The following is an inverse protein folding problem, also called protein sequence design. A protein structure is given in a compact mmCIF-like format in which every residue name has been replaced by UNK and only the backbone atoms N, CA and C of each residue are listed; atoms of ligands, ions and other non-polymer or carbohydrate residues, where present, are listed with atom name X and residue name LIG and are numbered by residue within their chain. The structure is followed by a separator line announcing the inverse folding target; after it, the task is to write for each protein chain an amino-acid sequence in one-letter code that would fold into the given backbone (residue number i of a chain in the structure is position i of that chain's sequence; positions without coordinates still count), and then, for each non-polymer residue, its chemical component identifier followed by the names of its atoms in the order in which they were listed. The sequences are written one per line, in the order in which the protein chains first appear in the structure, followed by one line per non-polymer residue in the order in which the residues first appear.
data_IF_557977267615
#
_entry.id   IF_557977267615
#
_cell.length_a   1.000
_cell.length_b   1.000
_cell.length_c   1.000
_cell.angle_alpha   90.00
_cell.angle_beta   90.00
_cell.angle_gamma   90.00
#
_symmetry.space_group_name_H-M   'P 1'
#
loop_
_entity.id
_entity.type
_entity.pdbx_description
1 polymer ?
#
# COMPACT_ATOMS: atom_id res chain seq x y z
N UNK A 1 -9.15 12.15 19.80
CA UNK A 1 -7.85 11.34 18.49
C UNK A 1 -9.28 11.18 17.28
N UNK A 2 -9.51 12.05 16.50
CA UNK A 2 -10.44 11.64 15.68
C UNK A 2 -10.50 10.13 14.92
N UNK A 3 -11.23 9.39 15.17
CA UNK A 3 -11.82 7.75 15.14
C UNK A 3 -11.70 8.24 13.58
N UNK A 4 -12.23 8.78 12.77
CA UNK A 4 -11.77 8.61 10.98
C UNK A 4 -10.58 8.70 10.51
N UNK A 5 -9.38 9.65 11.28
CA UNK A 5 -8.31 9.84 11.36
C UNK A 5 -7.48 8.65 11.05
N UNK A 6 -7.63 7.74 12.56
CA UNK A 6 -6.97 6.58 12.70
C UNK A 6 -7.49 5.10 11.62
N UNK A 7 -9.12 5.54 11.24
CA UNK A 7 -9.87 4.92 10.25
C UNK A 7 -8.84 4.31 9.10
N UNK A 8 -8.92 5.90 8.50
CA UNK A 8 -7.96 5.90 7.33
C UNK A 8 -6.31 5.47 7.50
N UNK A 9 -5.76 6.35 8.51
CA UNK A 9 -4.32 5.50 8.12
C UNK A 9 -4.24 3.56 8.18
N UNK A 10 -5.61 3.48 9.46
CA UNK A 10 -5.26 1.56 8.90
C UNK A 10 -6.04 1.36 7.33
N UNK A 11 -6.86 1.56 7.16
CA UNK A 11 -7.28 1.49 5.93
C UNK A 11 -5.90 1.59 4.95
N UNK A 12 -5.17 2.51 4.66
CA UNK A 12 -4.15 2.62 3.82
C UNK A 12 -3.01 2.11 3.99
N UNK A 13 -2.84 1.31 5.24
CA UNK A 13 -1.76 0.27 5.74
C UNK A 13 -2.37 -1.18 5.18
N UNK A 14 -3.23 -1.57 5.50
CA UNK A 14 -4.25 -2.58 4.92
C UNK A 14 -4.31 -2.47 3.28
N UNK A 15 -4.46 -1.54 2.72
CA UNK A 15 -4.20 -1.38 1.45
C UNK A 15 -2.86 -1.60 0.62
N UNK A 16 -2.02 -0.88 1.10
CA UNK A 16 -0.32 -1.36 0.66
C UNK A 16 0.23 -2.57 0.84
N UNK A 17 0.02 -3.18 2.17
CA UNK A 17 -0.17 -4.67 2.47
C UNK A 17 -0.77 -5.33 1.20
N UNK A 18 -2.35 -5.39 0.85
CA UNK A 18 -2.57 -6.21 -0.03
C UNK A 18 -2.32 -5.94 -1.20
N UNK A 19 -1.95 -5.18 -1.76
CA UNK A 19 -0.99 -4.37 -2.87
C UNK A 19 0.37 -5.32 -2.72
N UNK A 20 0.60 -5.67 -1.92
CA UNK A 20 1.87 -6.18 -2.04
C UNK A 20 1.97 -7.77 -1.84
N UNK A 21 0.98 -8.57 -1.38
CA UNK A 21 0.72 -10.14 -1.49
C UNK A 21 0.37 -9.92 -2.59
N UNK A 22 -0.61 -9.30 -2.86
CA UNK A 22 -1.37 -9.44 -4.24
C UNK A 22 -0.41 -9.31 -5.68
N UNK A 23 0.88 -8.63 -5.77
CA UNK A 23 1.52 -9.12 -6.49
C UNK A 23 2.77 -9.86 -6.39
N UNK A 24 3.19 -10.51 -4.96
CA UNK A 24 4.10 -11.30 -4.85
C UNK A 24 2.90 -12.72 -5.16
N UNK A 25 1.79 -12.74 -5.20
CA UNK A 25 1.13 -13.86 -5.39
C UNK A 25 0.79 -14.07 -6.98
N UNK A 26 0.95 -12.90 -7.50
CA UNK A 26 1.64 -13.30 -8.93
C UNK A 26 2.40 -13.92 -10.11
N UNK A 27 2.29 -14.26 -10.90
CA UNK A 27 3.22 -15.32 -11.56
C UNK A 27 4.23 -14.00 -11.97
N UNK A 28 4.36 -12.87 -12.02
CA UNK A 28 5.59 -12.03 -12.42
C UNK A 28 6.16 -11.81 -11.26
N UNK A 29 5.22 -11.48 -9.92
CA UNK A 29 6.02 -11.08 -8.62
C UNK A 29 7.05 -12.39 -8.03
N UNK A 30 6.93 -13.75 -8.61
CA UNK A 30 7.87 -14.67 -8.21
C UNK A 30 9.13 -15.74 -8.91
N UNK A 31 8.55 -14.84 -10.27
CA UNK A 31 9.49 -14.72 -11.77
C UNK A 31 10.31 -13.64 -11.48
N UNK A 32 10.22 -12.90 -10.88
CA UNK A 32 11.06 -11.35 -10.45
C UNK A 32 11.21 -11.00 -9.19
N UNK A 33 11.49 -12.43 -8.36
CA UNK A 33 12.06 -12.58 -6.95
C UNK A 33 13.06 -11.34 -6.61
N UNK A 34 13.83 -11.48 -7.49
CA UNK A 34 15.24 -10.67 -7.85
C UNK A 34 14.76 -8.57 -7.38
N UNK A 35 13.37 -8.96 -7.98
CA UNK A 35 13.01 -7.17 -8.18
C UNK A 35 11.99 -7.13 -6.96
N UNK A 36 11.76 -8.36 -6.11
CA UNK A 36 11.23 -7.65 -4.71
C UNK A 36 11.16 -6.43 -4.08
N UNK A 37 12.43 -6.14 -4.03
CA UNK A 37 13.12 -4.46 -3.14
C UNK A 37 11.92 -3.70 -3.80
N UNK A 38 12.56 -3.83 -5.18
CA UNK A 38 11.87 -2.52 -6.03
C UNK A 38 10.23 -2.79 -6.13
N UNK A 39 9.61 -3.76 -5.82
CA UNK A 39 8.07 -3.98 -5.76
C UNK A 39 7.22 -3.82 -4.32
N UNK A 40 8.18 -3.74 -3.46
CA UNK A 40 7.94 -3.36 -2.13
C UNK A 40 7.84 -2.03 -2.15
N UNK A 41 8.80 -1.16 -2.30
CA UNK A 41 9.24 0.23 -2.88
C UNK A 41 8.01 0.65 -3.76
N UNK A 42 7.31 0.39 -4.67
CA UNK A 42 6.23 0.81 -5.10
C UNK A 42 5.45 0.65 -4.61
N UNK A 43 5.02 -0.37 -3.98
CA UNK A 43 3.71 -0.55 -3.02
C UNK A 43 3.49 -0.04 -1.94
N UNK A 44 4.81 0.66 -1.21
CA UNK A 44 5.07 1.41 0.16
C UNK A 44 4.58 2.63 -0.57
N UNK A 45 5.30 2.67 -1.63
CA UNK A 45 5.22 4.97 -2.16
C UNK A 45 3.50 4.77 -2.69
N UNK A 46 2.59 3.73 -2.96
CA UNK A 46 1.70 3.77 -3.49
C UNK A 46 0.17 3.56 -2.72
N UNK A 47 1.01 3.03 -1.10
CA UNK A 47 -0.10 2.96 0.05
C UNK A 47 0.05 4.90 0.66
N UNK A 48 1.42 5.07 0.62
CA UNK A 48 1.26 6.42 1.31
C UNK A 48 0.64 7.22 0.24
N UNK A 49 0.95 7.34 -1.11
CA UNK A 49 0.27 8.29 -2.15
C UNK A 49 -1.11 8.19 -2.12
N UNK A 50 -1.85 6.99 -1.60
CA UNK A 50 -3.24 6.55 -1.92
C UNK A 50 -3.38 7.39 -0.21
N UNK A 51 -3.32 6.77 0.88
CA UNK A 51 -3.34 7.30 2.39
C UNK A 51 -3.19 8.62 2.88
N UNK A 52 -2.48 9.48 1.84
CA UNK A 52 -2.18 10.98 1.92
C UNK A 52 -3.24 11.91 1.20
N UNK A 53 -3.67 11.17 -0.16
CA UNK A 53 -4.80 11.29 -0.97
C UNK A 53 -6.03 11.10 -0.39
N UNK A 54 -6.33 9.94 0.24
CA UNK A 54 -7.63 9.63 0.72
C UNK A 54 -7.65 11.22 1.92
N UNK A 55 -6.63 11.06 3.03
CA UNK A 55 -6.54 12.29 3.91
C UNK A 55 -6.50 13.91 3.60
N UNK A 56 -6.60 14.19 2.25
CA UNK A 56 -6.35 15.22 1.85
C UNK A 56 -8.07 15.51 1.35
N UNK A 57 -8.46 14.31 1.10
CA UNK A 57 -10.24 14.85 0.68
C UNK A 57 -10.80 14.79 1.35
N UNK A 58 -10.44 13.98 2.68
CA UNK A 58 -11.41 14.20 3.92
C UNK A 58 -10.93 15.48 4.86
N UNK A 59 -10.02 16.23 4.04
CA UNK A 59 -9.98 17.43 4.79
C UNK A 59 -10.92 18.96 4.56
#
# INVERSE_FOLDING_TARGET
MDTVNMLINVAAIVSGLFIYIFICKTRWGKEHEQIQYAIMLMAILFAVLVGGLIRWLLK
#
